data_IF_573965916423
#
_entry.id   IF_573965916423
#
_cell.length_a   1.000
_cell.length_b   1.000
_cell.length_c   1.000
_cell.angle_alpha   90.00
_cell.angle_beta   90.00
_cell.angle_gamma   90.00
#
_symmetry.space_group_name_H-M   'P 1'
#
loop_
_entity.id
_entity.type
_entity.pdbx_description
1 polymer ?
#
# COMPACT_ATOMS: atom_id res chain seq x y z
N UNK A 1 -11.28 -5.58 -16.64
CA UNK A 1 -11.97 -5.40 -15.42
C UNK A 1 -10.72 -5.87 -13.91
N UNK A 2 -10.14 -6.81 -14.38
CA UNK A 2 -9.02 -7.07 -13.39
C UNK A 2 -8.17 -5.65 -12.40
N UNK A 3 -7.90 -5.19 -13.89
CA UNK A 3 -6.79 -4.28 -13.17
C UNK A 3 -7.73 -2.54 -12.61
N UNK A 4 -9.03 -2.47 -12.45
CA UNK A 4 -10.24 -1.63 -12.23
C UNK A 4 -10.13 -2.18 -10.48
N UNK A 5 -10.08 -3.68 -10.91
CA UNK A 5 -10.35 -4.07 -8.85
C UNK A 5 -9.31 -3.91 -8.44
N UNK A 6 -7.87 -3.96 -8.82
CA UNK A 6 -6.45 -4.06 -8.34
C UNK A 6 -6.43 -2.29 -7.71
N UNK A 7 -6.66 -1.42 -9.05
CA UNK A 7 -6.97 0.49 -8.24
C UNK A 7 -7.69 0.49 -7.51
N UNK A 8 -9.07 0.05 -7.24
CA UNK A 8 -9.74 0.25 -5.78
C UNK A 8 -9.30 -0.81 -4.85
N UNK A 9 -8.99 -1.92 -5.01
CA UNK A 9 -8.15 -2.25 -3.57
C UNK A 9 -7.00 -2.07 -3.04
N UNK A 10 -5.67 -1.23 -3.76
CA UNK A 10 -4.59 -0.68 -3.39
C UNK A 10 -4.74 0.96 -3.52
N UNK A 11 -5.70 1.62 -3.71
CA UNK A 11 -6.68 3.28 -3.21
C UNK A 11 -7.12 2.82 -2.39
N UNK A 12 -7.64 2.29 -1.57
CA UNK A 12 -8.34 1.83 -0.46
C UNK A 12 -7.39 1.47 0.82
N UNK A 13 -6.43 0.63 0.70
CA UNK A 13 -5.64 0.01 1.14
C UNK A 13 -4.38 1.72 1.47
N UNK A 14 -4.20 2.71 0.40
CA UNK A 14 -3.30 3.57 0.26
C UNK A 14 -4.28 4.73 1.63
N UNK A 15 -5.67 4.66 1.41
CA UNK A 15 -6.28 5.71 2.15
C UNK A 15 -5.79 4.96 3.75
N UNK A 16 -6.42 4.20 3.59
CA UNK A 16 -6.55 3.61 4.99
C UNK A 16 -4.96 3.61 5.86
N UNK A 17 -3.59 3.25 5.47
CA UNK A 17 -2.32 3.71 5.76
C UNK A 17 -2.23 4.90 6.57
N UNK A 18 -2.60 5.87 5.18
CA UNK A 18 -2.27 7.24 5.35
C UNK A 18 -3.54 7.48 6.82
N UNK A 19 -4.51 7.05 6.62
CA UNK A 19 -5.48 7.58 8.44
C UNK A 19 -4.74 6.94 9.21
N UNK A 20 -3.92 5.45 9.16
CA UNK A 20 -3.01 4.94 10.34
C UNK A 20 -2.78 5.86 11.09
N UNK A 21 -1.88 6.38 10.15
CA UNK A 21 -0.47 7.86 10.81
C UNK A 21 -0.75 8.98 10.91
N UNK A 22 -2.13 9.49 10.76
CA UNK A 22 -2.28 10.86 11.07
C UNK A 22 -3.14 10.44 12.56
N UNK A 23 -3.63 9.06 13.25
CA UNK A 23 -3.98 8.74 13.97
C UNK A 23 -2.91 8.64 14.90
N UNK A 24 -1.64 7.85 14.64
CA UNK A 24 -0.02 7.40 15.27
C UNK A 24 0.35 9.22 15.78
N UNK A 25 -0.18 10.24 14.48
CA UNK A 25 0.93 11.32 14.57
C UNK A 25 0.18 12.06 15.89
N UNK A 26 -1.32 12.16 15.58
CA UNK A 26 -2.39 12.93 16.96
C UNK A 26 -2.37 12.40 18.35
N UNK A 27 -2.23 11.07 18.09
CA UNK A 27 -1.92 10.52 19.43
C UNK A 27 -0.87 10.48 20.40
N UNK A 28 0.53 10.33 19.38
CA UNK A 28 1.44 10.04 19.67
C UNK A 28 2.48 12.03 20.07
N UNK A 29 2.12 12.69 18.92
CA UNK A 29 2.70 13.93 19.61
C UNK A 29 1.54 14.70 19.73
N UNK A 30 0.51 14.72 19.77
CA UNK A 30 -0.35 15.96 20.32
C UNK A 30 -1.26 15.17 21.52
N UNK A 31 -1.01 14.09 22.01
CA UNK A 31 -1.56 13.46 22.87
C UNK A 31 -3.45 13.42 22.95
N UNK A 32 -3.85 13.76 21.61
CA UNK A 32 -5.47 13.57 21.18
C UNK A 32 -6.36 11.92 21.33
N UNK A 33 -6.69 11.58 22.22
CA UNK A 33 -7.25 10.32 22.33
C UNK A 33 -7.60 9.71 21.38
N UNK A 34 -7.39 8.18 20.84
CA UNK A 34 -8.02 7.83 19.60
C UNK A 34 -9.60 7.85 19.28
N UNK A 35 -10.21 7.29 20.04
CA UNK A 35 -11.51 7.24 20.45
C UNK A 35 -12.53 8.89 20.02
N UNK A 36 -12.07 9.99 20.54
CA UNK A 36 -12.58 11.35 20.41
C UNK A 36 -12.83 11.59 19.12
N UNK A 37 -14.00 11.68 18.47
CA UNK A 37 -14.65 12.50 17.47
C UNK A 37 -14.41 13.27 17.25
N UNK A 38 -14.34 14.23 18.04
CA UNK A 38 -14.13 15.26 17.63
C UNK A 38 -12.76 15.95 17.05
N UNK A 39 -11.81 15.12 16.82
CA UNK A 39 -10.75 15.65 16.46
C UNK A 39 -10.54 14.98 15.03
N UNK A 40 -11.71 14.73 14.60
CA UNK A 40 -11.95 13.29 13.58
C UNK A 40 -11.48 14.53 12.40
N UNK A 41 -11.82 15.86 11.92
CA UNK A 41 -11.18 16.80 11.09
C UNK A 41 -9.92 16.75 10.89
N UNK A 42 -9.13 16.86 12.22
CA UNK A 42 -7.37 17.71 12.29
C UNK A 42 -6.70 15.89 11.58
N UNK A 43 -7.54 14.40 12.35
CA UNK A 43 -7.11 13.48 11.90
C UNK A 43 -6.86 13.29 10.32
N UNK A 44 -8.07 13.80 10.09
CA UNK A 44 -8.35 13.65 8.22
C UNK A 44 -7.19 14.88 7.71
N UNK A 45 -6.88 15.71 8.56
CA UNK A 45 -6.05 17.08 7.29
C UNK A 45 -4.64 16.61 7.44
N UNK A 46 -4.02 15.89 8.62
CA UNK A 46 -3.04 15.11 8.86
C UNK A 46 -2.33 13.88 7.58
N UNK A 47 -3.72 13.39 8.06
CA UNK A 47 -3.47 12.38 7.25
C UNK A 47 -3.43 12.61 5.50
N UNK A 48 -3.70 13.10 5.45
CA UNK A 48 -4.19 14.00 3.92
C UNK A 48 -2.78 14.48 3.27
N UNK A 49 -2.17 15.40 4.43
CA UNK A 49 -0.96 15.87 4.50
C UNK A 49 0.21 14.85 4.01
N UNK A 50 -0.16 13.76 5.02
CA UNK A 50 1.37 12.67 4.81
C UNK A 50 0.72 12.13 3.80
N UNK A 51 -0.22 11.88 3.22
CA UNK A 51 -0.80 10.76 1.84
C UNK A 51 -0.25 11.79 0.49
N UNK A 52 -0.14 13.38 0.38
CA UNK A 52 0.33 13.32 -0.46
C UNK A 52 1.44 13.38 -1.00
N UNK A 53 2.70 13.58 1.09
CA UNK A 53 4.13 13.67 1.09
C UNK A 53 4.18 11.93 0.28
N UNK A 54 3.64 10.83 0.79
CA UNK A 54 3.95 9.52 0.46
C UNK A 54 3.81 9.10 -1.30
N UNK A 55 2.61 9.60 -1.77
CA UNK A 55 2.14 9.99 -3.43
C UNK A 55 3.40 10.54 -3.96
N UNK A 56 4.30 11.81 -3.84
CA UNK A 56 5.03 12.15 -4.52
C UNK A 56 6.79 11.49 -4.31
N UNK A 57 6.51 10.70 -3.44
CA UNK A 57 7.84 9.80 -3.51
C UNK A 57 7.73 8.24 -4.13
N UNK A 58 6.39 7.78 -3.96
CA UNK A 58 5.93 7.02 -5.24
C UNK A 58 6.40 7.31 -6.43
N UNK A 59 5.97 8.86 -6.66
CA UNK A 59 6.54 8.86 -7.99
C UNK A 59 7.89 8.87 -8.93
N UNK A 60 8.58 9.61 -7.34
CA UNK A 60 10.28 9.22 -8.20
C UNK A 60 10.76 8.26 -7.97
N UNK A 61 9.65 6.85 -8.21
CA UNK A 61 10.71 5.52 -8.94
C UNK A 61 10.60 4.35 -7.87
N UNK A 62 10.62 3.35 -7.85
CA UNK A 62 10.75 2.10 -7.06
C UNK A 62 12.31 2.07 -6.83
N UNK A 63 13.45 3.15 -6.84
CA UNK A 63 14.51 3.13 -6.44
C UNK A 63 14.58 3.97 -5.01
N UNK A 64 13.85 4.80 -5.08
CA UNK A 64 14.09 6.03 -4.00
C UNK A 64 12.89 5.07 -2.64
N UNK A 65 11.98 4.02 -3.11
CA UNK A 65 11.14 3.06 -2.13
C UNK A 65 12.19 2.13 -1.15
N UNK A 66 13.24 1.42 -2.09
CA UNK A 66 14.36 0.78 -1.95
C UNK A 66 15.06 1.69 -0.97
N UNK A 67 15.37 2.70 -1.05
CA UNK A 67 16.26 3.70 -0.13
C UNK A 67 15.64 3.50 0.98
N UNK A 68 14.79 4.36 1.20
CA UNK A 68 14.00 4.59 2.26
C UNK A 68 13.76 3.18 3.16
N UNK A 69 13.24 2.16 1.91
CA UNK A 69 13.22 1.05 3.57
C UNK A 69 14.25 0.28 3.91
N UNK A 70 15.64 0.66 3.62
CA UNK A 70 16.89 0.21 3.76
C UNK A 70 17.23 0.82 5.35
N UNK A 71 16.66 1.63 5.39
CA UNK A 71 16.81 2.73 6.73
C UNK A 71 15.75 2.42 7.64
N UNK A 72 14.46 2.16 7.40
CA UNK A 72 13.47 2.37 8.33
C UNK A 72 13.11 0.86 8.41
N UNK A 73 12.67 -0.05 7.71
CA UNK A 73 12.65 -1.60 8.25
C UNK A 73 13.75 -1.95 9.22
N UNK A 74 14.71 -1.94 9.44
CA UNK A 74 15.75 -2.63 10.32
C UNK A 74 15.26 -1.67 11.66
N UNK A 75 14.96 -0.12 11.65
CA UNK A 75 14.31 0.57 12.80
C UNK A 75 12.82 -0.19 13.62
N UNK A 76 12.27 -0.34 12.21
CA UNK A 76 10.77 -0.82 12.67
C UNK A 76 11.14 -2.60 13.45
N UNK A 77 11.57 -2.93 12.68
CA UNK A 77 11.85 -4.26 13.29
C UNK A 77 12.31 -4.29 14.40
N UNK A 78 13.39 -3.50 14.91
CA UNK A 78 14.32 -3.45 16.22
C UNK A 78 13.49 -3.04 17.48
N UNK A 79 12.55 -1.93 16.92
CA UNK A 79 11.53 -1.58 18.30
C UNK A 79 10.47 -2.18 18.76
N UNK A 80 10.02 -3.05 17.79
CA UNK A 80 9.17 -3.69 17.41
C UNK A 80 9.17 -5.15 18.68
N UNK A 81 10.65 -5.84 18.76
CA UNK A 81 10.89 -6.44 19.11
C UNK A 81 11.14 -6.18 20.36
N UNK A 82 12.40 -4.97 20.91
CA UNK A 82 12.40 -4.02 21.88
C UNK A 82 11.17 -4.07 22.96
N UNK A 83 10.24 -3.32 22.64
CA UNK A 83 9.01 -3.50 22.92
C UNK A 83 8.03 -4.66 23.12
N UNK A 84 8.25 -5.38 22.65
CA UNK A 84 7.48 -7.05 22.91
C UNK A 84 8.33 -7.63 24.18
N UNK A 85 10.05 -7.51 24.03
CA UNK A 85 10.97 -7.73 25.13
C UNK A 85 10.86 -7.29 26.30
N UNK A 86 10.78 -5.50 26.34
CA UNK A 86 10.59 -4.58 28.00
C UNK A 86 8.67 -5.29 28.21
N UNK A 87 7.86 -5.15 27.13
CA UNK A 87 6.53 -5.33 28.17
C UNK A 87 6.30 -7.10 28.64
N UNK A 88 7.06 -8.10 27.66
CA UNK A 88 6.92 -9.61 28.12
C UNK A 88 8.07 -9.52 29.35
N UNK A 89 9.10 -9.04 29.73
CA UNK A 89 10.52 -8.79 31.01
C UNK A 89 9.13 -8.34 32.03
N UNK A 90 8.41 -7.22 32.07
CA UNK A 90 7.57 -6.83 33.27
C UNK A 90 6.50 -7.41 33.26
N UNK A 91 5.71 -8.75 32.60
CA UNK A 91 4.87 -9.55 33.05
C UNK A 91 4.76 -10.62 33.75
N UNK A 92 4.07 -10.16 34.70
CA UNK A 92 4.35 -12.03 35.26
C UNK A 92 4.20 -13.18 34.73
N UNK A 93 4.72 -13.95 35.23
CA UNK A 93 5.05 -15.11 34.31
C UNK A 93 5.72 -15.08 32.83
N UNK A 94 6.18 -13.90 32.82
CA UNK A 94 6.99 -13.75 31.00
C UNK A 94 6.25 -14.36 29.93
N UNK A 95 6.71 -14.36 28.93
CA UNK A 95 6.38 -15.14 27.57
C UNK A 95 5.49 -16.41 27.73
N UNK A 96 5.77 -17.13 28.58
CA UNK A 96 4.82 -18.06 28.50
C UNK A 96 3.87 -18.25 29.31
N UNK A 97 3.69 -17.74 29.55
CA UNK A 97 2.01 -17.02 30.19
C UNK A 97 1.09 -16.22 29.34
N UNK A 98 2.02 -15.33 28.51
CA UNK A 98 1.45 -14.53 27.40
C UNK A 98 0.83 -15.19 26.04
N UNK A 99 1.68 -16.39 26.16
CA UNK A 99 1.36 -17.87 24.90
C UNK A 99 0.47 -18.11 25.75
N UNK A 100 0.39 -18.81 26.76
CA UNK A 100 -0.85 -19.59 27.15
C UNK A 100 -2.32 -18.69 27.60
N UNK A 101 -2.46 -18.00 27.16
CA UNK A 101 -3.47 -16.49 27.76
C UNK A 101 -4.42 -16.92 26.63
N UNK A 102 -6.00 -17.64 26.96
CA UNK A 102 -6.94 -17.60 26.28
C UNK A 102 -7.52 -16.95 26.12
N UNK A 103 -8.46 -15.63 24.74
CA UNK A 103 -8.85 -14.85 25.27
C UNK A 103 -10.37 -15.39 25.19
N UNK A 104 -10.87 -14.50 26.23
CA UNK A 104 -12.66 -14.74 26.05
C UNK A 104 -13.24 -14.50 24.92
N UNK A 105 -14.08 -15.24 24.29
CA UNK A 105 -14.53 -14.48 23.03
C UNK A 105 -13.87 -14.28 21.98
N UNK A 106 -12.60 -15.02 21.77
CA UNK A 106 -11.68 -15.23 20.96
C UNK A 106 -12.62 -15.83 19.44
N UNK A 107 -11.93 -15.40 18.29
CA UNK A 107 -11.47 -15.92 17.25
C UNK A 107 -11.72 -17.44 17.11
N UNK A 108 -12.33 -18.28 16.00
CA UNK A 108 -12.20 -19.45 15.71
C UNK A 108 -11.00 -19.72 14.98
N UNK A 109 -10.45 -20.66 14.70
CA UNK A 109 -8.94 -21.04 14.42
C UNK A 109 -9.17 -20.77 13.16
N UNK A 110 -10.03 -21.09 11.97
CA UNK A 110 -10.54 -21.08 11.01
C UNK A 110 -10.60 -19.70 10.69
N UNK A 111 -11.61 -18.37 11.44
CA UNK A 111 -11.50 -17.13 11.25
C UNK A 111 -10.14 -16.54 11.58
N UNK A 112 -9.47 -17.20 12.25
CA UNK A 112 -7.85 -16.25 12.55
C UNK A 112 -7.07 -16.54 11.04
N UNK A 113 -7.43 -17.76 10.62
CA UNK A 113 -6.62 -17.87 9.59
C UNK A 113 -6.98 -17.36 8.40
N UNK A 114 -8.49 -17.46 7.91
CA UNK A 114 -8.94 -16.95 6.80
C UNK A 114 -8.71 -15.12 6.90
N UNK A 115 -8.53 -14.54 8.29
CA UNK A 115 -7.96 -13.27 8.51
C UNK A 115 -6.58 -12.75 7.83
N UNK A 116 -5.72 -14.02 8.63
CA UNK A 116 -4.32 -14.29 7.73
C UNK A 116 -4.56 -13.92 6.75
N UNK A 117 -4.69 -14.70 5.76
CA UNK A 117 -4.95 -15.03 4.17
C UNK A 117 -5.69 -14.02 3.72
N UNK A 118 -5.99 -12.85 4.49
CA UNK A 118 -7.00 -11.78 3.76
C UNK A 118 -6.10 -11.10 3.87
N UNK A 119 -5.76 -10.79 4.72
CA UNK A 119 -4.64 -9.46 4.68
C UNK A 119 -3.77 -9.69 4.08
N UNK A 120 -2.87 -10.72 2.95
CA UNK A 120 -1.66 -10.76 2.23
C UNK A 120 -2.72 -10.91 0.64
N UNK A 121 -3.93 -11.19 0.95
CA UNK A 121 -4.42 -11.39 -0.54
C UNK A 121 -4.19 -10.31 -1.14
N UNK A 122 -4.01 -8.97 -0.78
CA UNK A 122 -4.03 -7.74 -1.32
C UNK A 122 -2.45 -7.74 -2.70
N UNK A 123 -1.62 -8.00 -1.45
CA UNK A 123 -0.32 -8.52 -1.76
C UNK A 123 -0.03 -9.78 -3.19
N UNK A 124 -0.76 -10.76 -2.86
CA UNK A 124 -0.44 -11.85 -3.54
C UNK A 124 -1.23 -11.13 -5.11
N UNK A 125 -2.24 -10.33 -4.86
CA UNK A 125 -3.05 -10.12 -6.17
C UNK A 125 -1.55 -9.02 -7.39
N UNK A 126 -0.72 -8.27 -6.48
CA UNK A 126 0.00 -7.64 -7.02
C UNK A 126 1.36 -7.68 -7.33
N UNK A 127 1.71 -9.01 -7.17
CA UNK A 127 3.33 -9.35 -6.88
C UNK A 127 3.85 -9.59 -8.07
N UNK A 128 2.90 -9.53 -9.27
CA UNK A 128 3.96 -9.29 -10.99
C UNK A 128 4.21 -7.53 -10.83
N UNK A 129 4.00 -6.63 -9.59
CA UNK A 129 4.25 -4.95 -9.95
C UNK A 129 5.76 -5.30 -9.59
N UNK A 130 6.18 -5.93 -7.69
CA UNK A 130 7.16 -6.29 -7.61
C UNK A 130 8.48 -6.66 -8.37
N UNK A 131 7.45 -7.93 -8.64
CA UNK A 131 8.36 -9.35 -9.05
C UNK A 131 9.52 -8.75 -10.27
N UNK A 132 9.15 -8.17 -11.37
CA UNK A 132 9.59 -7.47 -12.73
C UNK A 132 10.72 -6.66 -12.15
N UNK A 133 11.29 -6.37 -10.72
CA UNK A 133 12.58 -6.00 -10.17
C UNK A 133 13.71 -6.60 -10.36
N UNK A 134 13.09 -8.34 -10.15
CA UNK A 134 13.85 -9.14 -9.34
C UNK A 134 14.65 -9.11 -10.95
N UNK A 135 15.73 -9.87 -10.25
CA UNK A 135 17.25 -9.88 -12.01
C UNK A 135 16.50 -11.66 -12.52
N UNK A 136 16.20 -12.64 -11.57
CA UNK A 136 15.82 -13.70 -11.84
C UNK A 136 14.52 -14.21 -11.73
N UNK A 137 13.91 -15.22 -12.12
CA UNK A 137 12.89 -16.09 -11.69
C UNK A 137 13.53 -16.81 -10.27
N UNK A 138 14.66 -17.24 -10.07
CA UNK A 138 14.81 -17.86 -9.08
C UNK A 138 14.85 -17.20 -8.17
N UNK A 139 14.97 -15.74 -8.24
CA UNK A 139 14.92 -14.92 -6.99
C UNK A 139 13.74 -14.69 -6.50
N UNK A 140 12.80 -14.44 -7.69
CA UNK A 140 11.20 -14.13 -7.45
C UNK A 140 10.84 -15.88 -6.84
N UNK A 141 11.24 -16.88 -6.67
CA UNK A 141 10.46 -18.22 -6.00
C UNK A 141 11.21 -17.81 -4.60
N UNK A 142 12.80 -17.67 -4.52
CA UNK A 142 13.27 -17.92 -3.30
C UNK A 142 12.66 -16.27 -1.54
N UNK A 143 12.72 -15.39 -2.85
CA UNK A 143 12.04 -14.16 -1.62
C UNK A 143 10.68 -13.87 -1.58
N UNK A 144 9.65 -13.86 -2.36
CA UNK A 144 8.65 -14.27 -2.29
C UNK A 144 8.35 -15.15 -0.91
N UNK A 145 8.21 -16.18 -0.85
CA UNK A 145 8.01 -16.94 0.76
C UNK A 145 8.90 -16.04 1.78
N UNK A 146 10.56 -16.03 1.90
CA UNK A 146 11.09 -14.96 3.00
C UNK A 146 10.38 -13.80 3.07
N UNK A 147 9.88 -13.12 2.04
CA UNK A 147 9.18 -11.87 2.56
C UNK A 147 8.12 -12.36 3.53
N UNK A 148 7.45 -13.01 2.84
CA UNK A 148 6.21 -13.25 3.83
C UNK A 148 6.43 -13.48 5.44
N UNK A 149 7.79 -13.95 5.40
CA UNK A 149 8.03 -14.98 6.65
C UNK A 149 8.71 -13.93 7.72
N UNK A 150 9.50 -13.01 7.00
CA UNK A 150 10.07 -11.82 7.46
C UNK A 150 9.25 -10.70 8.00
N UNK A 151 7.91 -10.55 6.70
CA UNK A 151 6.37 -9.89 7.17
C UNK A 151 5.55 -10.23 7.93
N UNK A 152 5.57 -11.56 8.72
CA UNK A 152 4.78 -12.04 9.65
C UNK A 152 4.94 -11.80 10.93
N UNK A 153 6.71 -10.94 11.31
CA UNK A 153 6.98 -10.51 12.30
C UNK A 153 6.04 -9.61 13.34
N UNK A 154 6.07 -7.99 12.36
CA UNK A 154 5.48 -7.02 12.66
C UNK A 154 4.00 -7.67 13.35
N UNK A 155 3.07 -7.71 12.83
CA UNK A 155 1.76 -8.52 13.02
C UNK A 155 1.95 -9.52 14.19
N UNK A 156 2.49 -10.47 14.07
CA UNK A 156 3.06 -11.24 15.41
C UNK A 156 3.88 -10.42 17.11
N UNK A 157 4.36 -9.82 16.78
CA UNK A 157 4.68 -8.72 17.54
C UNK A 157 3.44 -7.88 18.29
N UNK A 158 2.50 -7.23 16.91
CA UNK A 158 1.39 -6.72 17.41
C UNK A 158 0.43 -7.77 18.21
N UNK A 159 0.14 -8.43 18.03
CA UNK A 159 -0.91 -9.51 18.78
C UNK A 159 -0.29 -9.89 20.28
N UNK A 160 1.32 -10.31 20.43
CA UNK A 160 1.93 -10.07 21.38
C UNK A 160 1.53 -9.30 22.62
N UNK A 161 1.72 -7.84 22.15
CA UNK A 161 1.67 -6.76 22.49
C UNK A 161 0.20 -6.25 22.98
N UNK A 162 -1.20 -6.85 22.12
CA UNK A 162 -2.13 -6.44 22.31
C UNK A 162 -2.53 -7.52 23.45
N UNK A 163 -1.87 -8.97 23.73
CA UNK A 163 -2.32 -10.01 24.78
C UNK A 163 -1.98 -9.21 26.31
N UNK A 164 -0.85 -8.11 26.00
CA UNK A 164 -0.43 -7.96 27.55
C UNK A 164 -0.57 -6.48 27.87
N UNK A 165 -0.79 -5.73 26.98
CA UNK A 165 -1.35 -3.79 27.73
C UNK A 165 -2.45 -3.43 27.14
N UNK A 166 -3.60 -4.38 26.55
CA UNK A 166 -4.70 -3.93 26.07
C UNK A 166 -5.11 -2.62 25.63
N UNK A 167 -4.18 -2.16 24.43
CA UNK A 167 -4.33 -0.64 24.27
C UNK A 167 -4.72 -0.58 22.75
N UNK A 168 -4.75 0.34 22.10
CA UNK A 168 -4.63 0.95 20.75
C UNK A 168 -3.05 0.60 20.66
N UNK A 169 -2.90 -0.12 18.74
CA UNK A 169 -1.42 -0.20 18.53
C UNK A 169 -1.16 1.52 18.13
N UNK A 170 -1.33 2.57 18.41
CA UNK A 170 -1.09 3.65 18.21
C UNK A 170 -0.82 4.49 19.37
N UNK A 171 -0.99 3.47 20.66
CA UNK A 171 -0.80 4.22 22.18
C UNK A 171 0.11 3.09 22.61
N UNK A 172 1.03 2.46 21.94
CA UNK A 172 1.59 1.17 22.69
C UNK A 172 2.74 2.04 22.74
N UNK A 173 3.86 2.50 21.87
CA UNK A 173 4.60 2.96 22.19
C UNK A 173 5.15 4.34 23.54
N UNK A 174 3.91 5.47 22.97
CA UNK A 174 3.75 6.27 24.35
C UNK A 174 3.90 5.27 25.64
N UNK A 175 3.66 3.79 26.06
CA UNK A 175 3.26 3.55 27.35
C UNK A 175 4.72 2.94 28.26
N UNK A 176 5.85 3.05 27.25
CA UNK A 176 7.06 2.68 27.10
C UNK A 176 8.14 3.96 27.62
N UNK A 177 7.63 5.52 27.67
CA UNK A 177 8.07 6.42 27.69
C UNK A 177 8.66 7.22 26.65
N UNK A 178 8.99 8.47 26.72
CA UNK A 178 8.95 9.62 25.42
C UNK A 178 10.15 8.83 24.17
N UNK A 179 11.24 8.04 24.85
CA UNK A 179 12.22 7.90 23.61
C UNK A 179 11.67 6.63 22.89
N UNK A 180 10.81 5.93 23.63
CA UNK A 180 10.14 4.87 22.36
C UNK A 180 8.75 5.63 21.94
N UNK A 181 8.47 6.66 22.39
CA UNK A 181 7.19 7.19 21.75
C UNK A 181 8.09 7.74 20.78
N UNK A 182 8.74 8.37 20.48
CA UNK A 182 9.63 9.00 19.64
C UNK A 182 10.42 7.90 18.14
N UNK A 183 10.98 7.47 18.67
CA UNK A 183 11.44 6.34 17.81
C UNK A 183 10.42 5.23 17.06
N UNK A 184 9.16 5.17 18.55
CA UNK A 184 8.36 4.08 17.44
C UNK A 184 7.64 5.18 16.66
N UNK A 185 7.47 6.17 16.90
CA UNK A 185 6.39 7.09 15.72
C UNK A 185 7.12 7.20 14.15
N UNK A 186 8.35 7.63 14.61
CA UNK A 186 9.28 7.84 13.40
C UNK A 186 9.28 6.32 12.50
N UNK A 187 9.48 5.50 13.27
CA UNK A 187 9.37 3.81 12.42
C UNK A 187 7.89 3.33 12.14
N UNK A 188 7.10 4.16 12.70
CA UNK A 188 5.62 3.62 12.75
C UNK A 188 5.52 4.56 11.40
N UNK A 189 5.49 5.45 11.13
CA UNK A 189 5.77 6.89 10.31
C UNK A 189 6.31 6.18 8.98
N UNK A 190 7.45 5.73 8.99
CA UNK A 190 8.16 5.00 8.03
C UNK A 190 7.84 4.03 7.23
N UNK A 191 7.17 2.75 8.39
CA UNK A 191 6.75 1.38 8.32
C UNK A 191 5.54 1.42 7.42
N UNK A 192 4.82 2.68 7.16
CA UNK A 192 3.75 3.00 6.91
C UNK A 192 3.86 3.52 5.50
N UNK A 193 4.81 4.69 5.24
CA UNK A 193 5.34 4.96 4.17
C UNK A 193 5.73 4.54 3.24
N UNK A 194 6.63 3.14 3.33
CA UNK A 194 7.03 2.25 2.34
C UNK A 194 5.75 1.10 2.09
N UNK A 195 4.77 0.88 2.75
CA UNK A 195 3.74 0.26 2.46
C UNK A 195 2.76 1.38 1.30
N UNK A 196 2.90 2.29 1.80
CA UNK A 196 1.88 3.08 1.33
C UNK A 196 2.47 3.84 -0.13
N UNK A 197 3.69 4.15 -0.95
CA UNK A 197 4.52 4.02 -1.97
C UNK A 197 3.89 2.88 -2.62
N UNK A 198 3.81 1.59 -2.45
CA UNK A 198 3.85 0.63 -2.56
C UNK A 198 2.13 0.66 -2.71
N UNK A 199 1.27 0.70 -2.36
CA UNK A 199 0.05 0.85 -2.76
C UNK A 199 -0.34 1.69 -3.95
N UNK A 200 -0.06 3.30 -4.07
CA UNK A 200 0.01 4.32 -4.51
C UNK A 200 0.73 4.03 -5.74
N UNK A 201 1.32 3.41 -5.97
CA UNK A 201 2.50 2.48 -6.78
C UNK A 201 1.58 1.93 -7.79
N UNK A 202 1.06 0.17 -7.40
CA UNK A 202 0.21 -0.26 -7.68
C UNK A 202 -1.23 0.60 -8.18
N UNK A 203 -2.00 1.37 -7.36
CA UNK A 203 -2.83 2.02 -8.04
C UNK A 203 -2.63 2.83 -9.27
N UNK A 204 -1.44 3.77 -9.35
CA UNK A 204 -1.00 4.14 -10.89
C UNK A 204 -0.93 2.93 -12.45
N UNK A 205 -0.32 1.98 -11.38
CA UNK A 205 0.29 0.99 -13.10
C UNK A 205 -1.61 0.01 -13.11
N UNK A 206 -2.31 0.32 -11.81
CA UNK A 206 -3.59 -0.58 -12.34
C UNK A 206 -4.33 0.18 -13.02
N UNK A 207 -4.23 1.69 -12.82
CA UNK A 207 -5.21 2.67 -13.60
C UNK A 207 -4.35 3.09 -14.83
N UNK A 208 -3.78 3.12 -15.03
CA UNK A 208 -2.76 3.15 -15.92
C UNK A 208 -3.20 1.88 -17.58
N UNK A 209 -3.16 0.69 -16.45
CA UNK A 209 -3.35 -0.39 -17.79
C UNK A 209 -5.02 -0.42 -17.75
N UNK A 210 -5.95 -0.33 -17.06
CA UNK A 210 -7.43 0.09 -17.47
C UNK A 210 -7.37 1.18 -18.26
N UNK A 211 -7.07 2.40 -18.14
CA UNK A 211 -7.44 3.46 -19.21
C UNK A 211 -6.91 3.10 -20.21
N UNK A 212 -5.38 2.38 -20.76
CA UNK A 212 -5.08 1.76 -22.09
C UNK A 212 -6.15 0.90 -22.84
N UNK A 213 -6.66 -0.10 -22.21
CA UNK A 213 -7.50 -0.66 -22.68
C UNK A 213 -8.93 -0.05 -23.02
N UNK A 214 -9.11 0.99 -22.83
CA UNK A 214 -10.09 1.60 -22.89
C UNK A 214 -10.05 2.47 -24.19
N UNK A 215 -8.64 3.29 -24.17
CA UNK A 215 -8.28 3.93 -25.05
C UNK A 215 -8.01 2.94 -25.92
N UNK A 216 -7.63 1.90 -26.25
CA UNK A 216 -6.91 1.27 -27.37
C UNK A 216 -8.45 0.67 -27.90
N UNK A 217 -9.59 0.60 -27.21
CA UNK A 217 -10.29 -0.28 -27.55
C UNK A 217 -11.48 0.68 -28.69
N UNK A 218 -11.43 2.18 -27.87
CA UNK A 218 -12.06 3.01 -28.30
C UNK A 218 -11.29 3.93 -29.38
N UNK A 219 -10.51 3.64 -29.60
CA UNK A 219 -9.26 4.01 -30.44
C UNK A 219 -9.80 2.88 -32.08
N UNK A 220 -9.59 1.27 -31.85
CA UNK A 220 -10.13 0.98 -32.00
C UNK A 220 -11.20 0.45 -33.03
N UNK A 221 -11.96 1.13 -32.43
CA UNK A 221 -13.80 0.96 -32.96
C UNK A 221 -13.93 2.11 -33.80
N UNK A 222 -13.03 3.15 -33.25
CA UNK A 222 -13.37 4.53 -34.37
C UNK A 222 -12.82 4.21 -35.65
N UNK A 223 -11.35 3.68 -35.76
CA UNK A 223 -10.81 3.15 -36.85
C UNK A 223 -11.72 2.24 -37.87
N UNK A 224 -11.60 0.93 -37.22
CA UNK A 224 -13.28 0.43 -37.78
C UNK A 224 -14.52 1.52 -38.76
N UNK A 225 -14.89 2.23 -37.68
CA UNK A 225 -16.07 3.18 -38.33
C UNK A 225 -15.45 3.83 -39.55
N UNK A 226 -14.53 4.40 -39.27
CA UNK A 226 -13.92 5.65 -40.22
C UNK A 226 -13.24 4.52 -41.63
N UNK A 227 -12.83 3.12 -41.28
CA UNK A 227 -12.55 2.46 -42.68
C UNK A 227 -13.51 1.59 -42.58
N UNK A 228 -15.01 1.56 -42.41
CA UNK A 228 -15.98 0.97 -43.32
C UNK A 228 -16.56 2.18 -43.94
N UNK A 229 -16.56 3.74 -43.46
CA UNK A 229 -16.83 4.53 -43.75
C UNK A 229 -16.49 5.27 -45.08
N UNK A 230 -15.00 4.65 -45.32
CA UNK A 230 -14.16 5.11 -46.51
C UNK A 230 -13.73 4.13 -47.55
N UNK A 231 -14.57 3.14 -47.26
CA UNK A 231 -15.13 2.04 -48.90
C UNK A 231 -13.42 1.31 -49.06
N UNK A 232 -12.82 0.90 -48.20
CA UNK A 232 -11.97 -0.05 -48.56
C UNK A 232 -10.54 0.15 -48.70
N UNK A 233 -9.57 0.87 -47.92
CA UNK A 233 -8.26 0.88 -47.79
C UNK A 233 -7.60 1.02 -46.21
N UNK A 234 -7.64 0.08 -45.63
CA UNK A 234 -7.02 0.87 -44.24
C UNK A 234 -5.76 -0.43 -44.24
N UNK A 235 -4.98 -0.26 -44.24
CA UNK A 235 -3.51 -1.14 -43.63
C UNK A 235 -3.06 -1.19 -42.74
N UNK A 236 -3.26 -2.45 -41.65
CA UNK A 236 -3.25 -2.62 -40.70
C UNK A 236 -1.47 -1.96 -39.74
N UNK A 237 -0.85 -1.12 -40.50
CA UNK A 237 0.44 -1.97 -40.42
C UNK A 237 0.88 -0.33 -38.77
N UNK A 238 0.26 0.40 -38.53
CA UNK A 238 0.77 1.55 -37.39
C UNK A 238 0.40 1.48 -35.84
N UNK A 239 -0.80 0.40 -35.61
CA UNK A 239 -1.23 -0.03 -34.08
C UNK A 239 0.09 -0.26 -33.26
N UNK A 240 0.78 -0.86 -34.10
CA UNK A 240 1.81 -1.83 -33.61
C UNK A 240 2.88 -1.38 -32.78
N UNK A 241 3.34 0.02 -33.56
CA UNK A 241 4.45 1.04 -32.58
C UNK A 241 4.36 1.90 -31.30
N UNK A 242 2.91 1.55 -31.21
CA UNK A 242 2.34 2.41 -29.52
C UNK A 242 3.32 1.34 -28.43
N UNK A 243 3.98 0.75 -28.65
CA UNK A 243 4.33 -0.25 -27.63
C UNK A 243 5.40 0.63 -26.75
N UNK A 244 6.68 1.87 -27.42
CA UNK A 244 7.74 2.19 -27.17
C UNK A 244 7.65 3.26 -26.21
N UNK A 245 6.45 4.26 -26.32
CA UNK A 245 6.62 5.14 -25.93
C UNK A 245 5.73 5.87 -25.01
N UNK A 246 5.80 6.30 -23.55
CA UNK A 246 4.58 6.18 -22.09
C UNK A 246 4.09 7.31 -22.17
N UNK A 247 3.52 7.33 -21.41
CA UNK A 247 2.43 8.48 -20.80
C UNK A 247 2.19 9.48 -21.66
N UNK A 248 3.11 10.45 -22.07
CA UNK A 248 3.24 11.81 -22.90
C UNK A 248 2.40 11.14 -24.15
N UNK A 249 2.65 9.92 -25.12
CA UNK A 249 1.93 9.17 -26.08
C UNK A 249 0.73 9.42 -25.92
N UNK A 250 0.21 9.01 -24.72
CA UNK A 250 -1.05 8.37 -24.16
C UNK A 250 -2.15 9.34 -24.18
N UNK A 251 -1.49 11.01 -23.53
CA UNK A 251 -2.19 12.27 -23.34
C UNK A 251 -2.05 12.97 -25.15
N UNK A 252 -1.20 12.70 -25.88
CA UNK A 252 -1.18 12.97 -27.17
C UNK A 252 -1.91 11.99 -28.19
N UNK A 253 -2.31 10.83 -27.78
CA UNK A 253 -3.56 10.20 -28.66
C UNK A 253 -5.06 11.04 -28.72
N UNK A 254 -4.81 10.88 -26.69
CA UNK A 254 -6.24 11.67 -26.50
C UNK A 254 -6.83 12.99 -27.11
N UNK A 255 -5.58 13.61 -26.88
CA UNK A 255 -5.29 15.29 -27.57
C UNK A 255 -5.22 15.24 -29.08
N UNK A 256 -5.06 14.16 -29.80
CA UNK A 256 -5.49 13.62 -31.34
C UNK A 256 -6.52 13.10 -31.31
N UNK A 257 -7.59 12.91 -30.67
CA UNK A 257 -8.99 12.36 -30.39
C UNK A 257 -9.22 13.81 -30.07
N UNK A 258 -9.24 15.28 -29.81
CA UNK A 258 -9.58 16.04 -29.32
C UNK A 258 -9.36 17.05 -30.23
N UNK A 259 -8.64 16.85 -31.42
CA UNK A 259 -8.51 18.24 -32.73
C UNK A 259 -9.71 17.28 -33.80
N UNK A 260 -10.17 16.25 -33.42
CA UNK A 260 -11.91 16.13 -34.07
C UNK A 260 -13.07 17.40 -33.43
N UNK A 261 -13.22 18.53 -33.55
CA UNK A 261 -13.90 19.69 -33.33
C UNK A 261 -14.75 19.54 -34.75
N UNK A 262 -15.47 18.51 -34.48
CA UNK A 262 -16.78 18.52 -35.58
C UNK A 262 -17.67 19.05 -34.66
N UNK A 263 -17.31 20.83 -35.01
CA UNK A 263 -18.47 22.05 -34.12
C UNK A 263 -17.83 23.13 -34.63
N UNK A 264 -17.95 23.51 -36.40
CA UNK A 264 -17.43 24.93 -36.88
C UNK A 264 -18.04 24.50 -37.87
N UNK A 265 -19.45 24.39 -38.32
CA UNK A 265 -20.19 25.11 -39.43
C UNK A 265 -19.28 24.61 -40.73
#
# INVERSE_FOLDING_TARGET
MFGALVFFLATVAYGLQAYIVGRTITTTLIGIPVADPRFETYRALISTICSIVFLISAYMEIKHISMISWATMPLFFGISIGVVWLATSQYPGGIATVLGKEVPGGLSFIDAMLMAVSMWAGFTACISDVSRFLESSKDTVISLPLAYFVGAIPPLMGALLAAIIRVPYEEIFVRFGILFAALGLIAWIGAAWITDDNNAYTAGLALATTIHSVVRTCCFNLWNIRCYLRGNRCRRNKLDNLHDHGISTLLSAICRCRSCSFLNS
#
